data_IF_191443145798
#
_entry.id   IF_191443145798
#
_cell.length_a   1.000
_cell.length_b   1.000
_cell.length_c   1.000
_cell.angle_alpha   90.00
_cell.angle_beta   90.00
_cell.angle_gamma   90.00
#
_symmetry.space_group_name_H-M   'P 1'
#
loop_
_entity.id
_entity.type
_entity.pdbx_description
1 polymer ?
#
# COMPACT_ATOMS: atom_id res chain seq x y z
N UNK A 1 10.52 38.38 8.02
CA UNK A 1 10.18 38.14 8.03
C UNK A 1 10.86 37.14 7.87
N UNK A 2 10.26 36.79 8.07
CA UNK A 2 10.87 36.64 7.20
C UNK A 2 10.46 35.45 6.94
N UNK A 3 10.80 35.39 6.59
CA UNK A 3 11.41 34.53 6.76
C UNK A 3 10.59 33.72 6.61
N UNK A 4 10.50 33.66 6.65
CA UNK A 4 10.14 33.25 6.94
C UNK A 4 10.09 32.04 6.41
N UNK A 5 10.10 32.38 6.38
CA UNK A 5 9.90 31.09 5.19
C UNK A 5 10.02 30.88 5.07
N UNK A 6 10.50 30.72 4.97
CA UNK A 6 10.49 30.44 3.90
C UNK A 6 10.62 29.05 4.43
N UNK A 7 10.19 28.79 5.40
CA UNK A 7 10.56 28.02 4.71
C UNK A 7 10.18 27.34 4.54
N UNK A 8 9.92 27.55 4.39
CA UNK A 8 9.94 26.73 4.52
C UNK A 8 9.45 26.26 3.10
N UNK A 9 9.93 26.32 3.25
CA UNK A 9 10.04 25.81 2.61
C UNK A 9 10.24 24.68 2.32
N UNK A 10 10.59 24.75 2.32
CA UNK A 10 10.52 24.06 2.31
C UNK A 10 11.14 22.30 2.85
N UNK A 11 12.14 22.20 2.95
CA UNK A 11 12.65 21.43 3.56
C UNK A 11 11.74 19.73 3.64
N UNK A 12 10.25 19.99 3.46
CA UNK A 12 9.18 19.57 3.68
C UNK A 12 9.32 18.38 2.79
N UNK A 13 9.39 18.86 1.21
CA UNK A 13 9.57 18.41 0.27
C UNK A 13 10.52 17.74 0.12
N UNK A 14 11.93 17.78 0.76
CA UNK A 14 12.76 16.70 0.74
C UNK A 14 12.66 15.17 1.58
N UNK A 15 11.85 15.68 2.16
CA UNK A 15 11.10 14.26 3.26
C UNK A 15 10.31 13.85 2.87
N UNK A 16 9.47 14.01 1.88
CA UNK A 16 8.34 13.01 1.25
C UNK A 16 9.10 12.53 0.11
N UNK A 17 10.27 13.25 -0.89
CA UNK A 17 11.18 12.64 -1.82
C UNK A 17 11.98 11.33 -1.06
N UNK A 18 12.23 12.05 -0.02
CA UNK A 18 13.29 10.27 1.03
C UNK A 18 12.30 9.88 0.84
N UNK A 19 10.59 9.26 1.44
CA UNK A 19 10.20 8.46 1.96
C UNK A 19 9.30 7.57 0.74
N UNK A 20 9.34 8.38 -0.72
CA UNK A 20 8.85 8.33 -2.10
C UNK A 20 9.75 7.12 -2.40
N UNK A 21 11.03 7.16 -2.22
CA UNK A 21 11.82 6.01 -2.61
C UNK A 21 11.85 4.91 -1.75
N UNK A 22 11.29 4.53 -0.42
CA UNK A 22 11.49 3.63 0.18
C UNK A 22 10.60 2.39 -0.54
N UNK A 23 9.27 2.65 -0.50
CA UNK A 23 8.50 1.58 -0.92
C UNK A 23 8.15 1.26 -1.87
N UNK A 24 8.36 1.37 -3.30
CA UNK A 24 7.48 1.78 -4.12
C UNK A 24 7.24 0.79 -5.22
N UNK A 25 6.00 0.23 -6.33
CA UNK A 25 6.17 -0.73 -6.83
C UNK A 25 6.75 -0.54 -8.37
N UNK A 26 7.11 -1.56 -8.28
CA UNK A 26 8.16 -1.83 -9.34
C UNK A 26 7.01 -1.63 -11.04
N UNK A 27 7.81 -1.18 -11.86
CA UNK A 27 7.71 -0.76 -13.14
C UNK A 27 6.51 -1.85 -13.84
N UNK A 28 6.41 -2.95 -13.28
CA UNK A 28 5.87 -3.77 -14.18
C UNK A 28 4.49 -4.85 -13.30
N UNK A 29 4.54 -4.12 -12.33
CA UNK A 29 3.36 -3.91 -11.78
C UNK A 29 2.02 -4.03 -12.02
N UNK A 30 1.29 -4.78 -11.08
CA UNK A 30 -0.46 -4.44 -11.06
C UNK A 30 -0.09 -2.80 -11.03
N UNK A 31 -1.54 -2.28 -11.49
CA UNK A 31 -1.85 -1.08 -10.55
C UNK A 31 -1.97 -0.89 -8.84
N UNK A 32 -2.46 -0.01 -7.91
CA UNK A 32 -2.55 -0.33 -6.65
C UNK A 32 -4.23 -0.62 -7.15
N UNK A 33 -4.84 0.03 -7.96
CA UNK A 33 -6.53 -0.49 -8.41
C UNK A 33 -7.22 -1.81 -8.52
N UNK A 34 -5.58 -2.40 -9.47
CA UNK A 34 -5.72 -3.33 -9.66
C UNK A 34 -5.95 -4.29 -8.61
N UNK A 35 -4.90 -4.26 -7.77
CA UNK A 35 -4.36 -4.66 -6.58
C UNK A 35 -6.06 -4.89 -5.38
N UNK A 36 -6.48 -3.27 -5.30
CA UNK A 36 -7.44 -3.34 -4.21
C UNK A 36 -8.58 -4.23 -5.34
N UNK A 37 -8.74 -4.30 -6.41
CA UNK A 37 -9.45 -5.06 -7.17
C UNK A 37 -9.45 -6.70 -6.75
N UNK A 38 -8.36 -7.56 -6.77
CA UNK A 38 -7.66 -8.62 -6.11
C UNK A 38 -8.02 -8.81 -5.04
N UNK A 39 -8.27 -8.25 -3.77
CA UNK A 39 -8.72 -7.81 -2.79
C UNK A 39 -9.88 -8.38 -2.49
N UNK A 40 -10.84 -7.42 -2.93
CA UNK A 40 -12.20 -7.54 -2.99
C UNK A 40 -12.65 -8.80 -3.51
N UNK A 41 -12.10 -9.40 -4.80
CA UNK A 41 -12.65 -10.72 -4.86
C UNK A 41 -11.83 -11.99 -4.38
N UNK A 42 -11.29 -11.81 -3.44
CA UNK A 42 -10.47 -12.64 -2.41
C UNK A 42 -11.31 -12.48 -1.24
N UNK A 43 -12.53 -12.16 -1.09
CA UNK A 43 -13.43 -11.67 0.23
C UNK A 43 -13.22 -9.91 0.90
N UNK A 44 -12.52 -9.35 0.69
CA UNK A 44 -12.37 -8.10 1.89
C UNK A 44 -13.25 -7.35 1.05
N UNK A 45 -14.36 -7.11 2.36
CA UNK A 45 -15.62 -6.00 2.38
C UNK A 45 -15.10 -4.47 2.66
N UNK A 46 -13.99 -4.55 3.71
CA UNK A 46 -13.67 -3.40 3.85
C UNK A 46 -12.16 -2.73 3.73
N UNK A 47 -11.74 -2.19 3.20
CA UNK A 47 -9.98 -2.22 3.38
C UNK A 47 -9.50 -1.20 4.27
N UNK A 48 -8.14 -1.56 4.92
CA UNK A 48 -7.67 -0.75 5.93
C UNK A 48 -6.62 0.13 5.82
N UNK A 49 -5.80 -1.07 4.67
CA UNK A 49 -4.37 -0.23 4.36
C UNK A 49 -3.90 -1.10 3.20
N UNK A 50 -3.32 -0.70 2.28
CA UNK A 50 -2.69 -1.57 0.93
C UNK A 50 -1.27 -0.83 0.39
N UNK A 51 -0.50 -1.27 0.54
CA UNK A 51 1.01 -0.56 0.53
C UNK A 51 1.95 -1.26 -0.60
N UNK A 52 2.86 -0.91 -1.39
CA UNK A 52 3.65 -1.77 -1.73
C UNK A 52 5.02 -1.96 -0.83
N UNK A 53 5.37 -3.43 -1.28
CA UNK A 53 6.39 -4.09 -0.18
C UNK A 53 7.78 -4.34 -1.49
N UNK A 54 8.56 -3.48 -0.70
CA UNK A 54 10.07 -4.11 -1.68
C UNK A 54 10.36 -5.80 -1.93
N UNK A 55 9.38 -6.58 -1.48
CA UNK A 55 9.81 -8.07 -1.91
C UNK A 55 8.85 -7.97 -2.80
N UNK A 56 8.66 -7.31 -3.58
CA UNK A 56 7.43 -7.79 -4.71
C UNK A 56 6.43 -7.77 -4.39
N UNK A 57 5.88 -7.69 -4.02
CA UNK A 57 3.80 -8.01 -4.01
C UNK A 57 3.22 -6.64 -2.81
N UNK A 58 2.13 -6.41 -3.45
CA UNK A 58 1.48 -5.72 -2.32
C UNK A 58 0.90 -6.39 -0.96
N UNK A 59 1.33 -5.29 0.10
CA UNK A 59 0.47 -6.18 1.10
C UNK A 59 -0.29 -4.81 2.31
N UNK A 60 -1.81 -5.60 2.70
CA UNK A 60 -2.93 -4.78 3.31
C UNK A 60 -3.41 -5.61 4.68
N UNK A 61 -4.50 -5.27 4.83
CA UNK A 61 -5.43 -5.42 5.96
C UNK A 61 -6.69 -4.64 5.59
N UNK A 62 -7.65 -5.87 5.83
CA UNK A 62 -9.17 -5.46 5.95
C UNK A 62 -10.02 -6.37 6.67
N UNK A 63 -10.99 -5.96 6.52
CA UNK A 63 -11.74 -6.79 7.36
C UNK A 63 -12.86 -7.89 5.90
N UNK A 64 -12.95 -9.03 6.15
CA UNK A 64 -14.30 -9.67 5.66
C UNK A 64 -15.07 -9.95 6.33
N UNK A 65 -16.28 -10.92 5.57
CA UNK A 65 -17.69 -10.78 6.07
C UNK A 65 -17.48 -11.09 7.31
N UNK A 66 -16.45 -12.18 7.64
CA UNK A 66 -16.73 -12.38 9.25
C UNK A 66 -16.69 -11.19 10.55
N UNK A 67 -16.42 -9.72 9.78
CA UNK A 67 -15.80 -9.00 10.85
C UNK A 67 -14.31 -8.59 11.34
N UNK A 68 -14.13 -9.68 10.86
CA UNK A 68 -12.49 -9.75 11.48
C UNK A 68 -11.43 -9.45 10.50
N UNK A 69 -10.36 -8.81 11.25
CA UNK A 69 -9.46 -8.20 10.29
C UNK A 69 -8.69 -9.33 9.61
N UNK A 70 -7.55 -9.11 8.82
CA UNK A 70 -7.45 -10.28 7.94
C UNK A 70 -6.42 -9.52 6.60
N UNK A 71 -4.95 -10.36 6.70
CA UNK A 71 -3.79 -9.42 6.07
C UNK A 71 -3.72 -10.48 4.63
N UNK A 72 -2.94 -9.63 3.78
CA UNK A 72 -3.06 -10.42 2.47
C UNK A 72 -2.19 -9.60 1.09
N UNK A 73 -1.64 -10.18 0.87
CA UNK A 73 -0.59 -10.19 -0.30
C UNK A 73 -0.95 -10.50 -1.26
N UNK A 74 -0.09 -8.99 -2.46
CA UNK A 74 -1.09 -9.94 -3.54
C UNK A 74 0.45 -9.61 -4.71
N UNK A 75 0.78 -10.61 -5.42
CA UNK A 75 2.26 -10.88 -6.27
C UNK A 75 2.19 -9.52 -6.89
N UNK A 76 2.88 -8.22 -6.82
CA UNK A 76 3.04 -7.13 -7.89
C UNK A 76 3.02 -7.66 -9.61
N UNK A 77 3.45 -8.61 -9.69
CA UNK A 77 3.61 -8.73 -11.55
C UNK A 77 2.07 -9.50 -11.78
N UNK A 78 2.04 -10.32 -10.90
CA UNK A 78 0.87 -11.69 -11.51
C UNK A 78 -0.37 -11.30 -11.39
N UNK A 79 -0.61 -10.32 -10.04
CA UNK A 79 -1.63 -10.14 -9.22
C UNK A 79 -2.57 -11.49 -8.33
N UNK A 80 -1.86 -12.33 -8.39
CA UNK A 80 -1.95 -13.29 -7.74
C UNK A 80 -1.92 -12.97 -6.12
N UNK A 81 -3.39 -13.85 -5.46
CA UNK A 81 -3.14 -13.70 -3.92
C UNK A 81 -2.39 -14.58 -3.58
N UNK A 82 -0.93 -14.25 -2.88
CA UNK A 82 0.03 -15.36 -2.24
C UNK A 82 -0.28 -15.37 -0.77
N UNK A 83 -0.82 -14.38 -0.39
CA UNK A 83 -1.52 -14.58 1.61
C UNK A 83 -2.48 -13.88 1.54
N UNK A 84 -3.15 -15.22 3.09
CA UNK A 84 -4.94 -14.34 2.99
C UNK A 84 -4.99 -14.76 4.05
N UNK A 85 -4.75 -14.47 5.27
CA UNK A 85 -5.32 -15.01 6.63
C UNK A 85 -5.67 -14.06 7.50
N UNK A 86 -6.28 -14.80 8.72
CA UNK A 86 -6.54 -13.78 9.77
C UNK A 86 -5.44 -13.12 10.57
N UNK A 87 -5.54 -11.84 10.84
CA UNK A 87 -4.46 -11.56 11.71
C UNK A 87 -4.72 -11.49 13.36
N UNK A 88 -3.93 -11.91 13.76
CA UNK A 88 -3.93 -11.81 15.56
C UNK A 88 -3.88 -10.54 15.67
#
# INVERSE_FOLDING_TARGET
>A
MQTRTLITLFAGSLLLAGNALADRPGSEWISIVEALSKARAAGYTELHKIEADNDGYWEGEGLKQDGRLHEFRIDGKSGAVIRDQLED
#
